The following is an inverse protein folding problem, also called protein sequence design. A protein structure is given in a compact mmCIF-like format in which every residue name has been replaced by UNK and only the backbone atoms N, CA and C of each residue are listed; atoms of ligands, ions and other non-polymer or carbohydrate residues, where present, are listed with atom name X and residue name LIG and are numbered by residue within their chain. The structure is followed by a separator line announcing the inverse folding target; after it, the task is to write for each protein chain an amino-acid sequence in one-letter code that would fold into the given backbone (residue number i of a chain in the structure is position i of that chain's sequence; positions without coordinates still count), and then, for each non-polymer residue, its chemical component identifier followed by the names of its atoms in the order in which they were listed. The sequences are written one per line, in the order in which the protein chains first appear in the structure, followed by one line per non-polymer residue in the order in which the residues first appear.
data_IF_364913080767
#
_entry.id   IF_364913080767
#
_cell.length_a   1.000
_cell.length_b   1.000
_cell.length_c   1.000
_cell.angle_alpha   90.00
_cell.angle_beta   90.00
_cell.angle_gamma   90.00
#
_symmetry.space_group_name_H-M   'P 1'
#
loop_
_entity.id
_entity.type
_entity.pdbx_description
1 polymer ?
#
# COMPACT_ATOMS: atom_id res chain seq x y z
N UNK A 1 12.31 -53.55 3.54
CA UNK A 1 12.70 -52.23 3.79
C UNK A 1 12.18 -51.26 1.97
N UNK A 2 10.93 -50.74 2.53
CA UNK A 2 10.82 -50.01 1.30
C UNK A 2 11.54 -48.43 1.30
N UNK A 3 12.16 -48.30 0.33
CA UNK A 3 13.08 -46.96 0.43
C UNK A 3 12.16 -46.09 -0.06
N UNK A 4 11.27 -45.04 1.01
CA UNK A 4 10.82 -43.61 0.70
C UNK A 4 11.54 -42.65 0.77
N UNK A 5 12.22 -42.26 0.26
CA UNK A 5 13.24 -40.77 -0.21
C UNK A 5 12.96 -41.23 -1.71
N UNK A 6 12.52 -40.01 -1.82
CA UNK A 6 12.29 -38.86 -2.98
C UNK A 6 13.87 -38.81 -2.72
N UNK A 7 14.61 -39.16 -4.26
CA UNK A 7 15.99 -38.29 -4.43
C UNK A 7 15.89 -36.51 -4.28
N UNK A 8 17.20 -35.95 -3.93
CA UNK A 8 17.22 -34.48 -3.99
C UNK A 8 16.97 -33.84 -5.40
N UNK A 9 17.20 -34.88 -6.38
CA UNK A 9 17.29 -34.78 -8.06
C UNK A 9 15.54 -35.09 -8.44
N UNK A 10 14.59 -35.72 -7.74
CA UNK A 10 13.27 -35.54 -8.10
C UNK A 10 12.66 -34.48 -7.59
N UNK A 11 13.20 -33.35 -6.82
CA UNK A 11 12.55 -32.30 -6.40
C UNK A 11 12.43 -31.05 -7.92
N UNK A 12 11.35 -30.58 -7.92
CA UNK A 12 11.43 -29.78 -9.42
C UNK A 12 11.94 -28.47 -8.72
N UNK A 13 13.00 -28.16 -10.10
CA UNK A 13 13.28 -27.06 -9.23
C UNK A 13 12.35 -25.91 -9.25
N UNK A 14 12.74 -24.83 -8.55
CA UNK A 14 11.87 -23.59 -8.09
C UNK A 14 12.07 -22.32 -9.23
N UNK A 15 10.93 -21.99 -9.99
CA UNK A 15 10.86 -20.95 -10.38
C UNK A 15 10.98 -19.34 -9.67
N UNK A 16 12.60 -19.33 -9.59
CA UNK A 16 13.17 -17.74 -8.82
C UNK A 16 12.56 -16.91 -9.53
N UNK A 17 12.22 -16.87 -11.13
CA UNK A 17 12.27 -15.84 -11.66
C UNK A 17 10.50 -15.22 -11.27
N UNK A 18 9.90 -16.16 -11.04
CA UNK A 18 8.27 -15.93 -10.97
C UNK A 18 8.23 -15.62 -9.52
N UNK A 19 8.63 -16.58 -8.55
CA UNK A 19 9.22 -16.06 -7.10
C UNK A 19 9.10 -14.31 -6.82
N UNK A 20 10.35 -14.00 -7.78
CA UNK A 20 10.83 -12.30 -7.55
C UNK A 20 10.21 -11.18 -8.14
N UNK A 21 9.30 -11.81 -9.37
CA UNK A 21 8.27 -11.17 -9.76
C UNK A 21 7.11 -10.65 -8.86
N UNK A 22 6.99 -11.46 -8.29
CA UNK A 22 5.68 -11.92 -7.38
C UNK A 22 5.91 -11.02 -5.93
N UNK A 23 6.77 -11.40 -5.58
CA UNK A 23 8.00 -10.59 -4.61
C UNK A 23 7.55 -9.17 -4.51
N UNK A 24 8.09 -8.56 -5.84
CA UNK A 24 8.50 -7.16 -5.99
C UNK A 24 6.77 -6.46 -6.13
N UNK A 25 5.72 -7.10 -6.73
CA UNK A 25 4.30 -7.09 -6.76
C UNK A 25 3.95 -6.71 -5.32
N UNK A 26 4.16 -7.83 -4.39
CA UNK A 26 3.77 -7.65 -2.96
C UNK A 26 4.71 -6.18 -1.91
N UNK A 27 5.42 -6.10 -2.42
CA UNK A 27 6.61 -4.91 -2.06
C UNK A 27 5.61 -3.72 -2.56
N UNK A 28 5.43 -3.51 -3.82
CA UNK A 28 5.25 -2.53 -4.33
C UNK A 28 3.49 -2.20 -3.63
N UNK A 29 2.65 -3.26 -3.44
CA UNK A 29 1.12 -3.21 -2.96
C UNK A 29 1.75 -2.73 -1.32
N UNK A 30 2.51 -3.01 -0.39
CA UNK A 30 2.60 -3.06 0.65
C UNK A 30 2.96 -1.40 0.84
N UNK A 31 4.27 -1.10 0.50
CA UNK A 31 4.43 0.00 0.02
C UNK A 31 3.47 1.07 0.08
N UNK A 32 2.44 0.77 -0.70
CA UNK A 32 1.75 1.78 -1.80
C UNK A 32 0.59 2.00 0.06
N UNK A 33 0.04 0.60 0.10
CA UNK A 33 -1.61 0.11 1.00
C UNK A 33 -0.83 0.88 2.28
N UNK A 34 0.41 0.69 2.48
CA UNK A 34 1.14 1.63 4.10
C UNK A 34 0.43 3.03 3.70
N UNK A 35 1.33 3.69 2.93
CA UNK A 35 0.77 5.21 2.97
C UNK A 35 -1.17 5.78 2.93
N UNK A 36 -1.56 4.90 2.10
CA UNK A 36 -2.59 5.07 1.89
C UNK A 36 -3.56 4.68 3.45
N UNK A 37 -3.34 3.50 3.95
CA UNK A 37 -3.78 3.37 5.62
C UNK A 37 -3.90 4.89 6.03
N UNK A 38 -2.31 5.30 5.90
CA UNK A 38 -2.08 6.71 7.33
C UNK A 38 -2.95 7.85 6.53
N UNK A 39 -3.31 7.96 5.08
CA UNK A 39 -3.81 9.00 5.10
C UNK A 39 -5.48 8.48 5.56
N UNK A 40 -6.13 7.70 5.69
CA UNK A 40 -7.43 7.28 6.25
C UNK A 40 -7.62 7.46 7.64
N UNK A 41 -6.06 7.33 8.26
CA UNK A 41 -6.58 7.34 9.91
C UNK A 41 -5.90 8.98 9.97
N UNK A 42 -5.49 9.60 8.98
CA UNK A 42 -5.10 11.01 8.88
C UNK A 42 -6.41 11.80 9.07
N UNK A 43 -7.40 11.06 8.03
CA UNK A 43 -8.75 11.48 7.46
C UNK A 43 -9.64 11.62 8.80
N UNK A 44 -9.54 10.55 9.33
CA UNK A 44 -10.26 9.94 9.80
C UNK A 44 -9.89 11.46 11.59
N UNK A 45 -8.96 11.57 11.43
CA UNK A 45 -8.29 12.42 12.64
C UNK A 45 -8.77 13.96 12.36
N UNK A 46 -8.43 14.49 11.39
CA UNK A 46 -9.04 15.56 10.86
C UNK A 46 -10.80 15.77 10.96
N UNK A 47 -11.37 14.73 10.68
CA UNK A 47 -13.19 14.80 10.67
C UNK A 47 -13.11 14.77 12.02
N UNK A 48 -12.70 13.89 13.04
CA UNK A 48 -12.98 13.40 14.38
C UNK A 48 -12.57 14.81 15.69
N UNK A 49 -11.62 15.12 15.21
CA UNK A 49 -10.38 15.71 16.42
C UNK A 49 -10.76 17.12 15.87
N UNK A 50 -10.71 18.01 14.75
CA UNK A 50 -11.00 19.01 14.26
C UNK A 50 -12.34 19.36 13.84
N UNK A 51 -13.46 18.40 13.76
CA UNK A 51 -14.87 18.28 12.77
C UNK A 51 -14.74 18.91 11.65
N UNK A 52 -14.09 18.97 10.61
CA UNK A 52 -13.53 19.42 9.79
C UNK A 52 -13.78 18.25 8.85
N UNK A 53 -15.47 17.73 8.69
CA UNK A 53 -15.81 16.48 7.93
C UNK A 53 -15.51 17.40 6.32
N UNK A 54 -16.09 17.64 6.20
CA UNK A 54 -15.77 18.16 4.36
C UNK A 54 -13.99 17.84 3.77
N UNK A 55 -13.09 18.33 4.68
CA UNK A 55 -11.87 17.88 4.58
C UNK A 55 -11.54 16.82 4.56
N UNK A 56 -11.99 15.83 5.31
CA UNK A 56 -11.53 14.70 5.57
C UNK A 56 -12.55 13.67 4.16
N UNK A 57 -13.49 13.89 4.03
CA UNK A 57 -14.39 13.10 2.97
C UNK A 57 -13.79 13.47 1.97
N UNK A 58 -12.72 14.51 1.46
CA UNK A 58 -12.11 15.15 0.05
C UNK A 58 -10.52 13.73 0.29
N UNK A 59 -10.28 14.19 1.51
CA UNK A 59 -9.26 13.70 1.75
C UNK A 59 -8.86 12.45 1.62
N UNK A 60 -10.29 11.70 1.71
CA UNK A 60 -10.14 10.45 2.05
C UNK A 60 -10.54 9.83 0.25
N UNK A 61 -11.18 10.67 -0.63
CA UNK A 61 -11.54 10.13 -1.74
C UNK A 61 -9.88 10.68 -2.58
N UNK A 62 -9.31 11.63 -2.26
CA UNK A 62 -7.97 11.83 -2.96
C UNK A 62 -6.80 10.52 -2.61
N UNK A 63 -6.89 10.39 -1.51
CA UNK A 63 -6.12 8.92 -0.90
C UNK A 63 -6.64 7.25 -1.18
N UNK A 64 -8.16 7.89 -2.04
CA UNK A 64 -8.79 6.05 -2.47
C UNK A 64 -7.97 6.22 -4.39
N UNK A 65 -8.01 7.29 -4.74
CA UNK A 65 -7.92 7.79 -6.18
C UNK A 65 -5.84 7.34 -6.32
N UNK A 66 -5.41 7.99 -5.58
CA UNK A 66 -3.70 8.38 -5.25
C UNK A 66 -3.64 6.70 -5.31
N UNK A 67 -3.84 5.82 -4.20
CA UNK A 67 -4.08 4.31 -3.84
C UNK A 67 -4.04 3.65 -5.07
N UNK A 68 -4.92 4.12 -5.84
CA UNK A 68 -5.05 2.89 -7.14
C UNK A 68 -4.50 3.67 -8.68
N UNK A 69 -3.61 4.66 -8.38
CA UNK A 69 -3.06 5.22 -9.13
C UNK A 69 -1.59 4.80 -8.85
N UNK A 70 -0.88 4.70 -7.64
CA UNK A 70 0.53 4.38 -6.87
C UNK A 70 0.39 2.98 -7.31
N UNK A 71 -0.67 1.98 -7.14
CA UNK A 71 -0.97 0.28 -7.25
C UNK A 71 -0.50 0.37 -8.70
N UNK A 72 -1.21 1.06 -9.37
CA UNK A 72 -1.07 1.24 -10.96
C UNK A 72 -0.07 1.56 -11.52
N UNK A 73 0.79 2.24 -10.99
CA UNK A 73 2.13 3.00 -11.35
C UNK A 73 3.29 2.65 -10.55
N UNK A 74 3.91 1.57 -11.22
CA UNK A 74 5.96 1.98 -10.01
C UNK A 74 6.64 3.09 -10.42
N UNK A 75 6.18 3.64 -10.75
CA UNK A 75 7.20 5.37 -11.17
C UNK A 75 6.91 6.45 -10.04
N UNK A 76 5.33 6.13 -10.08
CA UNK A 76 4.31 6.83 -8.87
C UNK A 76 4.42 6.68 -7.17
N UNK A 77 3.94 5.14 -7.79
CA UNK A 77 3.85 4.19 -6.50
C UNK A 77 3.67 4.91 -5.22
N UNK A 78 3.79 4.95 -4.37
CA UNK A 78 3.98 5.45 -2.33
C UNK A 78 3.90 6.78 -2.33
N UNK A 79 4.09 7.26 -3.37
CA UNK A 79 4.18 9.31 -3.61
C UNK A 79 2.64 9.58 -4.34
N UNK A 80 1.63 9.03 -4.64
CA UNK A 80 0.88 9.14 -4.81
C UNK A 80 -0.38 9.14 -3.89
N UNK A 81 -0.65 8.05 -2.86
CA UNK A 81 -1.11 8.35 -1.77
C UNK A 81 -0.43 8.92 -0.61
N UNK A 82 0.75 9.81 -0.66
CA UNK A 82 1.49 10.63 0.31
C UNK A 82 1.12 12.16 0.28
N UNK A 83 0.83 12.41 -1.14
CA UNK A 83 0.28 13.63 -1.36
C UNK A 83 -1.05 13.96 -0.78
N UNK A 84 -2.27 13.25 -0.39
CA UNK A 84 -3.22 13.26 0.01
C UNK A 84 -2.90 13.13 1.81
N UNK A 85 -2.25 12.32 1.84
CA UNK A 85 -1.48 12.11 3.19
C UNK A 85 -0.78 13.31 4.13
N UNK A 86 0.21 14.07 3.20
CA UNK A 86 0.38 14.87 3.74
C UNK A 86 -0.14 16.69 3.60
N UNK A 87 -1.49 16.77 3.03
CA UNK A 87 -2.42 17.53 2.71
C UNK A 87 -3.23 17.50 4.28
N UNK A 88 -3.78 16.45 4.36
CA UNK A 88 -4.27 15.71 5.90
C UNK A 88 -3.44 16.14 6.74
N UNK A 89 -2.56 15.65 7.01
CA UNK A 89 -1.46 15.97 8.24
C UNK A 89 -1.34 17.64 8.59
N UNK A 90 -1.16 18.46 7.07
CA UNK A 90 -1.51 20.08 7.33
C UNK A 90 -2.83 20.59 7.89
N UNK A 91 -3.48 19.61 7.19
CA UNK A 91 -5.50 20.38 7.88
C UNK A 91 -5.54 19.80 9.28
N UNK A 92 -4.77 18.46 9.73
CA UNK A 92 -5.03 18.58 11.19
C UNK A 92 -4.31 19.19 12.02
N UNK A 93 -2.75 20.15 11.37
CA UNK A 93 -1.74 20.72 12.25
C UNK A 93 -2.50 22.57 12.09
N UNK A 94 -2.99 22.72 11.28
CA UNK A 94 -3.57 23.90 11.21
C UNK A 94 -5.12 24.51 11.26
N UNK A 95 -6.18 23.39 11.38
CA UNK A 95 -7.59 23.40 11.85
C UNK A 95 -7.18 23.45 13.43
#
# INVERSE_FOLDING_TARGET
MASHGHHADDIPQMDYAEHERTYLGFVHFAEVGTIACLAFVAALAVGGLKHAWGIAIIGTLLALVGAGVGIASKSIGWRAPAVPFGLLMLSLILL
#
